data_IF_786116130281
#
_entry.id   IF_786116130281
#
_cell.length_a   1.000
_cell.length_b   1.000
_cell.length_c   1.000
_cell.angle_alpha   90.00
_cell.angle_beta   90.00
_cell.angle_gamma   90.00
#
_symmetry.space_group_name_H-M   'P 1'
#
loop_
_entity.id
_entity.type
_entity.pdbx_description
1 polymer ?
#
# COMPACT_ATOMS: atom_id res chain seq x y z
N UNK A 1 2.25 -17.79 0.05
CA UNK A 1 2.69 -16.58 0.12
C UNK A 1 2.23 -15.36 -0.51
N UNK A 2 2.20 -14.16 -0.02
CA UNK A 2 2.04 -12.74 -0.49
C UNK A 2 2.79 -11.83 -0.25
N UNK A 3 3.03 -11.28 -0.90
CA UNK A 3 4.05 -10.50 -1.03
C UNK A 3 3.14 -8.33 -0.58
N UNK A 4 4.09 -7.90 1.02
CA UNK A 4 3.37 -7.30 1.24
C UNK A 4 4.29 -5.73 1.00
N UNK A 5 4.04 -5.22 0.74
CA UNK A 5 4.56 -3.59 0.73
C UNK A 5 4.59 -3.12 2.31
N UNK A 6 5.22 -2.67 2.69
CA UNK A 6 5.51 -1.45 4.20
C UNK A 6 4.67 -0.29 3.59
N UNK A 7 4.12 -0.05 4.37
CA UNK A 7 2.92 1.73 4.33
C UNK A 7 3.99 2.68 5.68
N UNK A 8 3.59 3.71 5.92
CA UNK A 8 3.90 4.67 6.66
C UNK A 8 3.24 5.90 6.38
N UNK A 9 2.47 6.43 7.70
CA UNK A 9 1.69 8.19 7.65
C UNK A 9 2.90 9.09 8.03
N UNK A 10 4.18 8.77 7.84
CA UNK A 10 5.52 9.98 8.26
C UNK A 10 6.44 10.39 7.24
N UNK A 11 6.87 11.23 7.08
CA UNK A 11 7.06 12.03 6.12
C UNK A 11 7.19 11.49 4.94
N UNK A 12 5.65 12.19 4.74
CA UNK A 12 5.28 12.06 3.00
C UNK A 12 5.92 13.38 2.74
N UNK A 13 6.62 14.05 2.58
CA UNK A 13 7.34 14.98 1.90
C UNK A 13 8.22 14.99 0.74
N UNK A 14 8.77 13.89 1.22
CA UNK A 14 9.57 13.22 0.38
C UNK A 14 9.02 11.55 0.03
N UNK A 15 9.12 11.16 -1.33
CA UNK A 15 8.99 10.03 -1.59
C UNK A 15 10.97 8.99 -2.63
N UNK A 16 10.96 8.22 -2.10
CA UNK A 16 12.09 7.70 -2.35
C UNK A 16 11.84 6.41 -3.62
N UNK A 17 12.56 5.78 -3.68
CA UNK A 17 12.72 5.17 -5.42
C UNK A 17 12.07 3.59 -4.55
N UNK A 18 11.01 3.25 -5.14
CA UNK A 18 9.94 2.28 -5.09
C UNK A 18 8.58 2.84 -3.57
N UNK A 19 8.71 4.41 -3.62
CA UNK A 19 7.58 4.27 -2.76
C UNK A 19 6.62 5.38 -4.04
N UNK A 20 5.00 5.02 -3.46
CA UNK A 20 3.99 6.06 -3.77
C UNK A 20 3.51 6.45 -2.82
N UNK A 21 2.24 7.61 -2.67
CA UNK A 21 1.63 7.96 -1.97
C UNK A 21 0.25 8.03 -2.07
N UNK A 22 -0.49 7.90 -1.28
CA UNK A 22 -1.99 7.96 -1.42
C UNK A 22 -2.28 9.17 -0.02
N UNK A 23 -2.92 10.42 -0.36
CA UNK A 23 -2.98 11.35 0.08
C UNK A 23 -4.69 11.26 -0.30
N UNK A 24 -5.38 12.40 0.93
CA UNK A 24 -7.07 13.02 1.75
C UNK A 24 -6.49 14.00 -0.17
N UNK A 25 -6.17 14.88 -0.54
CA UNK A 25 -5.68 15.96 -1.26
C UNK A 25 -5.67 15.78 -2.45
N UNK A 26 -4.54 14.53 -2.87
CA UNK A 26 -4.12 14.63 -4.15
C UNK A 26 -4.81 12.91 -4.68
N UNK A 27 -5.06 12.10 -3.90
CA UNK A 27 -6.42 11.37 -4.78
C UNK A 27 -7.38 11.38 -3.99
N UNK A 28 -8.58 11.89 -3.64
CA UNK A 28 -9.34 11.91 -2.38
C UNK A 28 -10.31 9.85 -3.07
N UNK A 29 -10.70 9.92 -3.95
CA UNK A 29 -11.36 8.60 -3.96
C UNK A 29 -10.31 7.20 -4.27
N UNK A 30 -8.58 7.75 -4.39
CA UNK A 30 -8.67 6.40 -3.97
C UNK A 30 -8.15 6.45 -2.49
N UNK A 31 -7.85 7.60 -1.82
CA UNK A 31 -7.81 6.85 -0.39
C UNK A 31 -8.68 6.55 0.78
N UNK A 32 -10.30 7.13 0.13
CA UNK A 32 -11.60 6.36 0.89
C UNK A 32 -11.37 5.69 0.26
N UNK A 33 -11.40 4.46 -1.02
CA UNK A 33 -11.05 3.49 -1.41
C UNK A 33 -10.15 2.37 -0.68
N UNK A 34 -9.33 2.76 -0.72
CA UNK A 34 -7.86 2.34 0.45
C UNK A 34 -8.52 2.16 1.78
N UNK A 35 -9.50 2.68 2.24
CA UNK A 35 -9.57 2.86 4.15
C UNK A 35 -8.95 3.32 4.46
N UNK A 36 -7.82 4.05 4.36
CA UNK A 36 -6.97 5.08 5.20
C UNK A 36 -7.60 6.23 6.29
N UNK A 37 -7.06 6.03 7.39
CA UNK A 37 -7.38 6.97 8.23
C UNK A 37 -6.67 8.29 8.40
N UNK A 38 -5.00 8.41 7.78
CA UNK A 38 -4.02 9.14 7.42
C UNK A 38 -3.71 9.16 6.20
N UNK A 39 -3.00 9.96 5.76
CA UNK A 39 -2.29 10.25 4.69
C UNK A 39 -1.23 9.46 4.31
N UNK A 40 -0.49 8.63 3.34
CA UNK A 40 0.51 7.23 3.52
C UNK A 40 0.83 6.95 2.30
N UNK A 41 2.30 6.75 2.46
CA UNK A 41 3.09 6.18 1.67
C UNK A 41 3.67 4.91 1.68
N UNK A 42 3.71 3.84 0.91
CA UNK A 42 3.77 2.50 0.36
C UNK A 42 5.10 2.15 -0.16
N UNK A 43 5.98 1.46 0.36
CA UNK A 43 6.71 0.92 0.09
C UNK A 43 7.23 -0.49 -0.99
N UNK A 44 6.81 -0.63 -2.07
CA UNK A 44 6.95 -1.41 -3.06
C UNK A 44 8.50 -1.89 -3.35
N UNK A 45 9.48 -1.45 -3.24
CA UNK A 45 10.79 -1.41 -3.34
C UNK A 45 11.14 -2.25 -2.42
N UNK A 46 10.66 -2.12 -1.02
CA UNK A 46 10.76 -2.99 0.33
C UNK A 46 9.52 -3.95 0.48
N UNK A 47 8.94 -5.45 0.08
CA UNK A 47 8.07 -5.80 0.43
C UNK A 47 8.59 -7.05 0.88
N UNK A 48 7.93 -7.90 1.88
CA UNK A 48 7.88 -8.89 2.31
C UNK A 48 6.88 -10.19 2.15
N UNK A 49 7.35 -11.51 1.62
CA UNK A 49 6.77 -12.56 1.54
C UNK A 49 6.04 -12.74 3.06
N UNK A 50 4.49 -12.72 3.42
CA UNK A 50 4.33 -12.80 4.38
C UNK A 50 3.22 -14.16 4.37
N UNK A 51 3.25 -15.45 5.18
CA UNK A 51 2.32 -15.97 4.90
C UNK A 51 0.70 -15.60 4.96
N UNK A 52 -0.40 -16.36 4.06
CA UNK A 52 -1.66 -15.84 4.31
C UNK A 52 -2.41 -16.63 5.96
N UNK A 53 -2.04 -16.16 7.14
CA UNK A 53 -2.37 -16.60 8.13
C UNK A 53 -2.65 -15.28 9.00
N UNK A 54 -3.55 -15.57 10.35
CA UNK A 54 -4.11 -14.86 10.73
C UNK A 54 -3.53 -13.66 12.28
N UNK A 55 -2.33 -14.76 11.81
CA UNK A 55 -0.86 -13.88 12.56
C UNK A 55 -0.72 -12.79 11.57
N UNK A 56 -0.99 -12.63 10.38
CA UNK A 56 -0.62 -11.03 9.74
C UNK A 56 -2.04 -10.59 9.30
N UNK A 57 -2.67 -11.46 8.92
CA UNK A 57 -4.02 -11.35 7.95
C UNK A 57 -4.89 -11.89 8.79
N UNK A 58 -5.27 -11.43 10.24
CA UNK A 58 -6.50 -11.90 10.79
C UNK A 58 -7.66 -11.02 10.45
N UNK A 59 -8.81 -11.27 10.48
CA UNK A 59 -10.37 -10.40 10.25
C UNK A 59 -10.51 -9.60 11.18
N UNK A 60 -10.60 -8.47 10.91
CA UNK A 60 -10.44 -7.13 11.95
C UNK A 60 -12.15 -7.46 13.19
N UNK A 61 -12.12 -7.60 14.39
CA UNK A 61 -12.82 -7.95 15.42
C UNK A 61 -14.69 -7.53 15.11
N UNK A 62 -14.73 -6.40 14.06
CA UNK A 62 -15.96 -5.58 13.62
C UNK A 62 -16.46 -5.90 12.06
N UNK A 63 -15.46 -6.76 11.18
CA UNK A 63 -15.42 -7.22 10.23
C UNK A 63 -16.34 -6.17 9.04
N UNK A 64 -16.65 -5.08 8.98
CA UNK A 64 -16.81 -4.24 8.23
C UNK A 64 -17.11 -4.37 6.84
N UNK A 65 -15.53 -5.05 5.93
CA UNK A 65 -16.00 -5.59 4.95
C UNK A 65 -15.88 -7.23 4.29
N UNK A 66 -16.56 -7.44 5.45
CA UNK A 66 -16.91 -9.38 5.75
C UNK A 66 -15.68 -9.39 6.27
N UNK A 67 -16.02 -11.15 6.65
CA UNK A 67 -15.18 -12.35 7.18
C UNK A 67 -13.32 -12.43 6.33
N UNK A 68 -13.68 -11.25 6.02
CA UNK A 68 -11.68 -11.13 5.14
C UNK A 68 -10.98 -10.31 6.20
N UNK A 69 -9.61 -10.18 6.10
CA UNK A 69 -8.29 -9.08 6.13
C UNK A 69 -8.13 -8.43 5.73
N UNK A 70 -9.21 -7.13 5.14
CA UNK A 70 -9.41 -5.98 4.35
C UNK A 70 -9.60 -4.91 4.61
N UNK A 71 -8.85 -4.00 4.94
CA UNK A 71 -8.76 -2.72 5.10
C UNK A 71 -9.66 -1.62 3.80
N UNK A 72 -9.39 -2.12 2.82
CA UNK A 72 -10.02 -1.49 1.90
C UNK A 72 -8.98 -2.06 0.10
N UNK A 73 -9.12 -1.74 -1.00
CA UNK A 73 -8.75 -1.39 -2.28
C UNK A 73 -7.65 -0.72 -2.77
N UNK A 74 -7.05 -0.95 -3.35
CA UNK A 74 -6.15 0.09 -4.14
C UNK A 74 -7.01 0.50 -5.54
N UNK A 75 -7.23 1.96 -5.57
CA UNK A 75 -7.98 2.36 -6.86
C UNK A 75 -7.40 2.57 -7.80
N UNK A 76 -7.76 2.21 -9.28
CA UNK A 76 -6.95 2.09 -10.61
C UNK A 76 -6.26 3.62 -10.39
N UNK A 77 -6.58 4.27 -10.30
CA UNK A 77 -5.42 5.62 -10.52
C UNK A 77 -4.57 5.67 -10.16
N UNK A 78 -4.36 5.31 -8.80
CA UNK A 78 -3.17 4.93 -8.06
C UNK A 78 -2.27 4.16 -8.94
N UNK A 79 -3.31 2.42 -9.49
CA UNK A 79 -1.96 1.28 -9.59
C UNK A 79 -0.73 2.31 -10.71
N UNK A 80 -0.81 3.10 -11.69
CA UNK A 80 -0.41 4.13 -12.47
C UNK A 80 1.11 4.26 -11.77
N UNK A 81 1.19 4.63 -10.45
CA UNK A 81 2.07 5.41 -9.72
C UNK A 81 2.72 4.31 -8.34
N UNK A 82 1.94 2.92 -8.20
CA UNK A 82 2.82 1.84 -7.64
C UNK A 82 3.32 0.92 -8.58
N UNK A 83 3.25 1.10 -9.78
CA UNK A 83 3.59 0.16 -11.12
C UNK A 83 4.71 1.28 -11.42
N UNK A 84 4.90 2.11 -11.70
CA UNK A 84 6.02 2.92 -11.49
C UNK A 84 6.94 3.03 -10.81
N UNK A 85 6.86 3.24 -9.12
CA UNK A 85 7.38 3.02 -8.36
C UNK A 85 8.48 1.71 -7.97
N UNK A 86 7.12 0.45 -8.79
CA UNK A 86 8.10 -0.79 -8.66
C UNK A 86 9.09 -0.66 -9.34
N UNK A 87 8.46 -0.93 -10.96
CA UNK A 87 9.45 -0.73 -11.66
C UNK A 87 10.72 0.14 -11.68
N UNK A 88 10.77 1.19 -11.37
CA UNK A 88 11.84 2.20 -10.83
C UNK A 88 12.63 1.55 -9.65
N UNK A 89 12.37 0.42 -8.91
CA UNK A 89 12.76 -0.28 -7.87
C UNK A 89 13.27 -1.36 -8.44
N UNK A 90 12.89 -1.94 -9.10
CA UNK A 90 13.60 -3.23 -9.82
C UNK A 90 14.75 -2.67 -10.87
N UNK A 91 14.65 -1.56 -11.48
CA UNK A 91 15.57 -0.66 -12.46
C UNK A 91 16.90 -0.40 -11.33
N UNK A 92 16.75 0.24 -10.38
CA UNK A 92 17.44 0.49 -9.48
C UNK A 92 18.64 -0.80 -8.67
N UNK A 93 17.93 -2.35 -9.05
CA UNK A 93 18.07 -3.20 -8.33
C UNK A 93 19.66 -3.86 -9.35
N UNK A 94 19.24 -3.47 -10.44
CA UNK A 94 19.58 -4.08 -11.83
C UNK A 94 21.01 -3.40 -12.07
N UNK A 95 21.04 -2.65 -11.73
CA UNK A 95 22.49 -1.45 -11.92
C UNK A 95 23.63 -1.78 -10.87
#
# INVERSE_FOLDING_TARGET
>A
MTLTPYGTSQQLNRLHIGEFAITKQGAPAAFKAAGLSFDTKFNVGQAVALPWREDFFAVPPNAPLGQSPKLGSLHASVYRAAHAAHAAAEAARAG
#
